data_IF_309323265948
#
_entry.id   IF_309323265948
#
_cell.length_a   1.000
_cell.length_b   1.000
_cell.length_c   1.000
_cell.angle_alpha   90.00
_cell.angle_beta   90.00
_cell.angle_gamma   90.00
#
_symmetry.space_group_name_H-M   'P 1'
#
loop_
_entity.id
_entity.type
_entity.pdbx_description
1 polymer ?
#
# COMPACT_ATOMS: atom_id res chain seq x y z
N UNK A 1 -2.91 40.79 3.38
CA UNK A 1 -1.71 39.50 2.83
C UNK A 1 -1.95 39.51 1.52
N UNK A 2 -2.77 40.06 1.25
CA UNK A 2 -2.72 39.81 -0.42
C UNK A 2 -1.88 40.73 -1.18
N UNK A 3 -1.67 41.36 -0.61
CA UNK A 3 -0.62 42.83 -1.24
C UNK A 3 0.53 42.51 -1.75
N UNK A 4 1.24 41.02 -0.79
CA UNK A 4 2.56 40.55 -1.32
C UNK A 4 2.58 39.71 -2.21
N UNK A 5 1.28 39.08 -2.46
CA UNK A 5 1.26 38.00 -3.48
C UNK A 5 1.78 38.10 -5.12
N UNK A 6 1.09 39.63 -5.51
CA UNK A 6 2.17 39.90 -6.62
C UNK A 6 3.66 40.04 -6.60
N UNK A 7 4.02 40.49 -5.60
CA UNK A 7 5.70 40.64 -5.54
C UNK A 7 5.80 39.32 -5.20
N UNK A 8 5.50 37.83 -5.16
CA UNK A 8 5.35 36.73 -4.52
C UNK A 8 5.59 36.38 -6.16
N UNK A 9 4.33 36.13 -6.51
CA UNK A 9 4.58 35.71 -8.09
C UNK A 9 5.33 36.08 -9.09
N UNK A 10 5.64 37.54 -9.54
CA UNK A 10 6.44 38.10 -10.32
C UNK A 10 8.19 37.61 -9.44
N UNK A 11 8.59 37.61 -8.61
CA UNK A 11 10.17 37.17 -8.05
C UNK A 11 9.72 35.48 -8.62
N UNK A 12 8.85 34.39 -8.46
CA UNK A 12 9.01 33.22 -9.28
C UNK A 12 8.82 32.79 -10.22
N UNK A 13 8.16 33.84 -11.33
CA UNK A 13 8.01 33.75 -12.50
C UNK A 13 9.41 34.03 -13.50
N UNK A 14 9.87 34.74 -12.34
CA UNK A 14 11.66 34.85 -13.11
C UNK A 14 12.56 33.90 -12.56
N UNK A 15 12.54 32.94 -11.39
CA UNK A 15 12.85 31.56 -11.55
C UNK A 15 12.39 30.50 -12.00
N UNK A 16 10.93 30.54 -12.29
CA UNK A 16 10.64 29.58 -13.56
C UNK A 16 11.51 29.51 -14.73
N UNK A 17 11.57 30.98 -14.98
CA UNK A 17 12.24 31.37 -16.33
C UNK A 17 13.09 30.68 -16.40
N UNK A 18 14.48 31.13 -15.50
CA UNK A 18 15.85 30.95 -15.06
C UNK A 18 15.76 29.41 -15.09
N UNK A 19 14.91 28.14 -14.18
CA UNK A 19 14.72 26.92 -14.24
C UNK A 19 14.15 26.11 -15.46
N UNK A 20 13.69 26.90 -16.34
CA UNK A 20 12.98 27.00 -17.40
C UNK A 20 11.48 25.48 -17.26
N UNK A 21 11.33 25.98 -15.69
CA UNK A 21 9.85 25.42 -15.28
C UNK A 21 8.33 26.00 -15.78
N UNK A 22 8.60 27.24 -16.47
CA UNK A 22 7.35 27.76 -16.98
C UNK A 22 6.15 27.05 -17.56
N UNK A 23 6.24 26.34 -18.06
CA UNK A 23 4.86 25.09 -18.82
C UNK A 23 4.48 24.36 -18.04
N UNK A 24 5.48 23.94 -16.79
CA UNK A 24 5.53 22.57 -15.67
C UNK A 24 4.36 23.63 -14.17
N UNK A 25 5.00 24.75 -14.34
CA UNK A 25 4.88 25.82 -13.35
C UNK A 25 2.67 26.43 -13.78
N UNK A 26 2.77 26.37 -15.50
CA UNK A 26 1.27 26.77 -15.44
C UNK A 26 0.57 25.70 -15.55
N UNK A 27 1.05 24.48 -15.95
CA UNK A 27 0.02 23.11 -15.39
C UNK A 27 -0.30 22.84 -14.69
N UNK A 28 0.34 23.20 -13.55
CA UNK A 28 -0.29 22.90 -12.05
C UNK A 28 -0.89 23.85 -11.75
N UNK A 29 -1.45 25.28 -11.86
CA UNK A 29 -1.56 26.08 -11.84
C UNK A 29 -2.83 26.06 -12.34
N UNK A 30 -2.50 25.56 -13.86
CA UNK A 30 -4.26 25.12 -14.46
C UNK A 30 -4.77 24.02 -14.14
N UNK A 31 -4.55 23.00 -12.86
CA UNK A 31 -4.78 21.89 -12.14
C UNK A 31 -5.75 22.30 -11.33
N UNK A 32 -5.28 23.35 -10.64
CA UNK A 32 -5.74 23.43 -8.99
C UNK A 32 -7.30 23.19 -9.15
N UNK A 33 -8.33 24.10 -9.65
CA UNK A 33 -9.56 23.74 -10.27
C UNK A 33 -9.91 22.58 -10.01
N UNK A 34 -9.20 21.62 -10.95
CA UNK A 34 -9.86 20.21 -11.02
C UNK A 34 -9.17 19.11 -9.39
N UNK A 35 -8.15 19.80 -8.82
CA UNK A 35 -7.93 19.11 -7.52
C UNK A 35 -9.27 19.46 -6.96
N UNK A 36 -9.65 21.12 -6.64
CA UNK A 36 -10.35 21.34 -5.72
C UNK A 36 -11.86 20.65 -5.80
N UNK A 37 -11.93 20.35 -7.39
CA UNK A 37 -13.66 19.54 -7.32
C UNK A 37 -13.05 18.13 -7.30
N UNK A 38 -11.96 17.69 -7.10
CA UNK A 38 -11.86 16.22 -6.62
C UNK A 38 -12.36 15.99 -5.22
N UNK A 39 -11.36 16.78 -4.41
CA UNK A 39 -12.05 17.30 -2.80
C UNK A 39 -13.83 17.74 -2.28
N UNK A 40 -13.59 18.44 -3.29
CA UNK A 40 -15.39 19.04 -2.80
C UNK A 40 -16.42 17.61 -3.47
N UNK A 41 -16.00 16.95 -4.67
CA UNK A 41 -16.81 15.67 -4.48
C UNK A 41 -17.06 14.63 -3.94
N UNK A 42 -15.72 14.17 -3.40
CA UNK A 42 -15.78 13.21 -2.17
C UNK A 42 -15.85 12.16 -3.05
N UNK A 43 -15.72 10.65 -2.36
CA UNK A 43 -16.01 9.34 -2.56
C UNK A 43 -17.02 8.77 -2.07
N UNK A 44 -18.04 8.16 -2.04
CA UNK A 44 -19.13 7.43 -1.45
C UNK A 44 -18.76 6.24 -1.15
N UNK A 45 -18.93 6.02 -0.19
CA UNK A 45 -18.43 4.60 1.18
C UNK A 45 -19.74 4.24 1.75
N UNK A 46 -19.73 2.62 1.37
CA UNK A 46 -21.14 1.62 2.07
C UNK A 46 -20.77 1.45 3.00
N UNK A 47 -21.15 2.42 4.35
CA UNK A 47 -20.66 1.80 5.69
C UNK A 47 -20.98 0.44 6.38
N UNK A 48 -21.94 0.03 5.85
CA UNK A 48 -22.39 -1.48 6.20
C UNK A 48 -21.53 -2.38 5.43
N UNK A 49 -21.05 -2.55 4.32
CA UNK A 49 -19.98 -2.79 3.29
C UNK A 49 -18.39 -2.91 3.81
N UNK A 50 -18.36 -1.86 4.33
CA UNK A 50 -16.89 -1.81 5.25
C UNK A 50 -17.03 -2.15 6.51
N UNK A 51 -18.29 -2.32 7.08
CA UNK A 51 -17.88 -2.84 8.63
C UNK A 51 -17.59 -4.11 8.15
N UNK A 52 -18.70 -4.95 7.37
CA UNK A 52 -18.77 -6.37 6.95
C UNK A 52 -17.11 -6.98 6.68
N UNK A 53 -16.83 -5.81 5.99
CA UNK A 53 -14.88 -5.97 5.41
C UNK A 53 -14.13 -5.98 7.00
N UNK A 54 -14.35 -4.98 7.49
CA UNK A 54 -13.23 -4.34 9.00
C UNK A 54 -13.69 -5.53 9.55
N UNK A 55 -14.44 -6.69 9.66
CA UNK A 55 -14.64 -8.16 10.64
C UNK A 55 -14.39 -9.55 9.68
N UNK A 56 -14.04 -9.43 8.39
CA UNK A 56 -13.21 -10.14 7.63
C UNK A 56 -11.72 -9.89 7.78
N UNK A 57 -11.49 -8.79 7.82
CA UNK A 57 -9.79 -8.47 8.23
C UNK A 57 -9.34 -8.66 9.86
N UNK A 58 -10.41 -8.32 10.60
CA UNK A 58 -9.73 -8.84 11.93
C UNK A 58 -9.94 -10.65 12.40
N UNK A 59 -10.72 -10.71 11.29
CA UNK A 59 -10.75 -12.29 11.31
C UNK A 59 -9.64 -13.17 10.72
N UNK A 60 -9.01 -12.47 9.61
CA UNK A 60 -8.05 -13.21 9.09
C UNK A 60 -6.08 -12.61 9.83
N UNK A 61 -6.34 -11.39 10.83
CA UNK A 61 -5.67 -10.84 11.59
C UNK A 61 -5.40 -11.96 12.53
N UNK A 62 -6.41 -12.24 13.52
CA UNK A 62 -6.57 -13.21 14.26
C UNK A 62 -6.23 -14.74 13.62
N UNK A 63 -6.58 -15.16 12.19
CA UNK A 63 -6.11 -16.39 12.04
C UNK A 63 -4.60 -16.32 11.90
N UNK A 64 -3.78 -15.03 11.50
CA UNK A 64 -2.19 -15.15 11.24
C UNK A 64 -1.97 -15.21 12.74
N UNK A 65 -2.76 -14.66 13.76
CA UNK A 65 -1.74 -14.74 14.85
C UNK A 65 -1.72 -15.75 15.40
N UNK A 66 -3.04 -16.90 15.06
CA UNK A 66 -3.01 -17.97 15.92
C UNK A 66 -2.16 -19.46 15.12
N UNK A 67 -1.66 -18.78 13.74
CA UNK A 67 -0.89 -19.33 13.03
C UNK A 67 0.32 -19.72 13.50
N UNK A 68 1.12 -18.00 14.00
CA UNK A 68 2.14 -17.75 14.42
C UNK A 68 2.80 -18.22 15.43
N UNK A 69 1.40 -17.95 16.69
CA UNK A 69 1.23 -18.39 17.90
C UNK A 69 1.50 -20.16 18.29
N UNK A 70 1.22 -21.01 16.87
CA UNK A 70 1.12 -22.23 16.96
C UNK A 70 2.25 -22.92 16.73
N UNK A 71 3.23 -21.56 15.86
CA UNK A 71 4.39 -22.17 15.29
C UNK A 71 5.89 -22.04 16.47
N UNK A 72 5.08 -21.14 16.93
CA UNK A 72 6.26 -20.18 18.48
C UNK A 72 5.86 -21.73 19.55
N UNK A 73 5.00 -21.91 19.59
CA UNK A 73 4.65 -23.24 20.86
C UNK A 73 5.38 -24.84 20.18
N UNK A 74 5.22 -25.16 18.79
CA UNK A 74 5.86 -26.13 18.35
C UNK A 74 7.30 -26.03 17.80
N UNK A 75 7.89 -24.83 18.06
CA UNK A 75 9.18 -24.62 18.09
C UNK A 75 10.17 -25.24 19.53
N UNK A 76 10.85 -25.98 19.22
CA UNK A 76 11.97 -25.95 20.45
C UNK A 76 12.24 -25.22 20.91
N UNK A 77 13.22 -24.72 19.97
CA UNK A 77 13.95 -23.14 19.85
C UNK A 77 13.39 -22.20 20.35
N UNK A 78 12.27 -21.87 20.89
CA UNK A 78 10.98 -20.63 20.99
C UNK A 78 10.51 -20.88 22.39
N UNK A 79 10.85 -22.04 23.10
CA UNK A 79 10.54 -21.86 24.81
C UNK A 79 9.92 -20.90 25.72
N UNK A 80 11.47 -20.14 25.36
CA UNK A 80 11.31 -19.02 26.51
C UNK A 80 10.12 -18.20 26.21
N UNK A 81 9.44 -17.92 25.00
CA UNK A 81 8.51 -17.37 24.08
C UNK A 81 7.02 -18.05 24.86
N UNK A 82 6.89 -19.04 25.39
CA UNK A 82 5.52 -19.71 25.88
C UNK A 82 5.36 -19.68 27.48
N UNK A 83 4.47 -20.11 27.90
CA UNK A 83 4.15 -20.33 29.28
C UNK A 83 2.88 -21.27 29.44
N UNK A 84 2.97 -21.86 30.66
CA UNK A 84 1.71 -22.29 30.67
C UNK A 84 1.18 -22.15 32.08
N UNK A 85 -0.19 -21.51 31.24
CA UNK A 85 -1.36 -21.19 32.70
C UNK A 85 -1.74 -21.90 33.83
N UNK A 86 -1.19 -22.23 34.75
CA UNK A 86 -2.28 -23.04 35.59
C UNK A 86 -2.47 -22.32 36.80
N UNK A 87 -3.42 -21.47 36.35
CA UNK A 87 -4.93 -21.19 36.95
C UNK A 87 -5.73 -22.16 36.16
N UNK A 88 -6.47 -22.94 37.51
CA UNK A 88 -7.47 -23.54 37.21
C UNK A 88 -8.10 -23.92 38.58
N UNK A 89 -9.57 -24.69 38.79
CA UNK A 89 -9.94 -25.00 40.27
C UNK A 89 -9.96 -26.69 40.14
N UNK A 90 -10.28 -27.15 41.03
CA UNK A 90 -9.93 -28.67 41.45
C UNK A 90 -11.20 -29.16 40.76
N UNK A 91 -12.31 -28.73 40.00
CA UNK A 91 -13.70 -29.04 40.10
C UNK A 91 -13.76 -28.82 38.13
N UNK A 92 -13.32 -28.16 37.81
CA UNK A 92 -13.14 -27.61 36.12
C UNK A 92 -11.60 -28.01 35.36
N UNK A 93 -10.63 -28.58 36.20
CA UNK A 93 -9.34 -28.95 35.62
C UNK A 93 -8.43 -27.90 35.38
N UNK A 94 -6.97 -28.47 35.08
CA UNK A 94 -5.91 -27.28 34.49
C UNK A 94 -6.51 -27.18 33.03
N UNK A 95 -6.13 -25.63 32.54
CA UNK A 95 -5.72 -25.94 31.43
C UNK A 95 -4.37 -25.64 31.22
N UNK A 96 -3.80 -26.82 30.34
CA UNK A 96 -2.12 -26.82 30.37
C UNK A 96 -1.86 -26.74 29.20
N UNK A 97 -2.55 -26.11 28.77
CA UNK A 97 -1.97 -25.49 26.61
C UNK A 97 -0.95 -24.35 26.93
N UNK A 98 0.32 -25.23 26.31
CA UNK A 98 1.07 -23.54 26.32
C UNK A 98 0.57 -22.41 25.26
N UNK A 99 0.91 -20.93 25.64
CA UNK A 99 0.40 -19.81 25.28
C UNK A 99 1.31 -19.32 24.78
N UNK A 100 1.42 -18.51 23.48
CA UNK A 100 2.54 -18.00 22.84
C UNK A 100 2.27 -16.20 23.83
N UNK A 101 3.43 -15.78 24.45
CA UNK A 101 3.43 -14.77 24.91
C UNK A 101 4.22 -13.31 24.12
N UNK A 102 4.46 -13.58 23.11
CA UNK A 102 4.72 -12.28 22.13
C UNK A 102 3.10 -11.41 21.40
N UNK A 103 3.63 -10.39 21.76
CA UNK A 103 2.59 -9.31 21.56
C UNK A 103 3.35 -9.14 19.71
N UNK A 104 3.15 -9.60 18.87
CA UNK A 104 3.43 -9.45 17.34
C UNK A 104 3.02 -7.95 17.02
N UNK A 105 2.20 -6.91 17.31
CA UNK A 105 2.44 -5.73 16.70
C UNK A 105 3.67 -4.75 17.97
N UNK A 106 5.09 -5.66 18.71
CA UNK A 106 5.42 -5.33 19.25
C UNK A 106 6.76 -5.44 18.70
N UNK A 107 7.83 -4.66 18.14
CA UNK A 107 9.20 -4.70 17.63
C UNK A 107 9.74 -5.48 18.67
N UNK A 108 10.24 -4.74 19.87
CA UNK A 108 11.34 -5.29 21.08
C UNK A 108 10.95 -6.62 21.57
N UNK A 109 9.70 -7.11 21.04
CA UNK A 109 9.22 -8.67 21.69
C UNK A 109 9.58 -9.58 20.63
N UNK A 110 9.20 -9.04 19.21
CA UNK A 110 9.77 -9.59 17.61
C UNK A 110 11.05 -9.91 17.55
N UNK A 111 11.75 -9.08 17.97
CA UNK A 111 13.45 -8.96 17.51
C UNK A 111 14.30 -10.03 17.75
N UNK A 112 13.59 -9.82 19.48
CA UNK A 112 14.65 -11.23 20.01
C UNK A 112 14.61 -13.20 19.71
N UNK A 113 13.03 -12.90 19.08
CA UNK A 113 12.57 -13.81 18.68
C UNK A 113 13.30 -14.10 16.92
N UNK A 114 13.44 -13.62 16.26
CA UNK A 114 13.70 -13.41 14.54
C UNK A 114 15.37 -13.71 14.97
N UNK A 115 15.94 -13.30 16.07
CA UNK A 115 17.41 -13.57 16.21
C UNK A 115 18.00 -15.30 16.59
N UNK A 116 16.78 -15.55 17.75
CA UNK A 116 16.92 -16.78 17.69
C UNK A 116 16.60 -18.05 16.50
N UNK A 117 15.53 -17.68 15.85
CA UNK A 117 15.16 -18.49 14.27
C UNK A 117 16.76 -18.00 13.19
N UNK A 118 17.86 -17.33 13.46
CA UNK A 118 18.87 -16.75 12.63
C UNK A 118 18.54 -15.64 12.10
N UNK A 119 17.91 -14.99 12.16
CA UNK A 119 17.80 -13.56 10.93
C UNK A 119 18.44 -12.92 11.45
N UNK A 120 19.21 -11.96 10.64
CA UNK A 120 20.01 -10.59 11.30
C UNK A 120 19.02 -9.47 11.03
N UNK A 121 18.99 -8.98 12.29
CA UNK A 121 18.28 -7.63 12.51
C UNK A 121 18.59 -6.21 12.45
N UNK A 122 20.01 -5.83 12.54
CA UNK A 122 20.49 -4.80 11.83
C UNK A 122 20.44 -4.47 10.76
N UNK A 123 19.99 -3.17 10.97
CA UNK A 123 20.06 -2.05 9.91
C UNK A 123 20.65 -0.70 10.28
N UNK A 124 21.43 -0.06 9.60
CA UNK A 124 22.18 1.20 9.47
C UNK A 124 21.10 2.14 9.17
N UNK A 125 21.27 3.16 9.85
CA UNK A 125 20.39 4.47 9.92
C UNK A 125 20.82 5.53 8.94
N UNK A 126 20.01 5.69 8.35
CA UNK A 126 20.77 6.61 7.13
C UNK A 126 21.07 8.08 7.27
N UNK A 127 20.06 8.07 8.25
CA UNK A 127 20.45 9.70 8.81
C UNK A 127 21.52 9.73 9.95
N UNK A 128 21.74 8.78 10.86
CA UNK A 128 22.33 8.91 12.31
C UNK A 128 23.72 8.02 11.61
N UNK A 129 23.76 7.04 10.82
CA UNK A 129 24.86 6.16 10.71
C UNK A 129 24.56 5.12 11.54
N UNK A 130 24.33 5.01 13.35
CA UNK A 130 24.53 4.15 13.69
C UNK A 130 23.18 3.18 13.58
N UNK A 131 23.80 1.56 13.79
CA UNK A 131 23.37 0.55 13.86
C UNK A 131 21.63 0.30 14.98
N UNK A 132 20.73 0.24 14.09
CA UNK A 132 19.65 -0.16 14.87
C UNK A 132 19.19 -1.58 14.68
N UNK A 133 17.97 -1.97 14.77
CA UNK A 133 17.42 -2.98 14.85
C UNK A 133 16.44 -3.17 14.76
N UNK A 134 16.01 -3.92 13.79
CA UNK A 134 14.51 -3.46 12.70
C UNK A 134 14.13 -5.12 12.45
N UNK A 135 12.37 -5.67 12.79
CA UNK A 135 11.79 -6.38 12.33
C UNK A 135 10.85 -6.05 10.78
N UNK A 136 11.55 -5.06 10.16
CA UNK A 136 10.95 -4.58 9.05
C UNK A 136 10.82 -5.19 7.68
N UNK A 137 9.91 -5.36 7.42
CA UNK A 137 9.12 -6.70 5.99
C UNK A 137 10.63 -6.73 4.91
N UNK A 138 10.90 -5.39 4.36
CA UNK A 138 12.25 -5.01 3.69
C UNK A 138 13.57 -5.43 4.09
N UNK A 139 13.90 -5.63 5.12
CA UNK A 139 15.24 -6.22 5.70
C UNK A 139 14.54 -7.93 5.98
N UNK A 140 14.09 -8.66 6.37
CA UNK A 140 13.94 -9.69 6.50
C UNK A 140 13.38 -10.49 5.12
N UNK A 141 12.89 -9.78 3.81
CA UNK A 141 12.84 -10.80 2.56
C UNK A 141 13.67 -10.86 1.86
N UNK A 142 14.87 -9.99 2.00
CA UNK A 142 16.41 -10.24 1.81
C UNK A 142 16.81 -11.64 2.33
N UNK A 143 16.41 -12.36 3.23
CA UNK A 143 17.07 -13.58 4.08
C UNK A 143 16.23 -14.39 3.84
N UNK A 144 15.24 -14.70 2.88
CA UNK A 144 15.06 -16.02 2.11
C UNK A 144 15.69 -17.12 2.11
N UNK A 145 14.86 -18.32 2.79
CA UNK A 145 16.28 -19.49 3.07
C UNK A 145 16.57 -19.68 4.29
N UNK A 146 16.22 -18.65 5.55
CA UNK A 146 16.92 -18.72 7.16
C UNK A 146 16.00 -20.02 7.58
N UNK A 147 14.89 -18.97 7.30
CA UNK A 147 12.76 -19.74 8.17
C UNK A 147 11.89 -19.28 7.09
N UNK A 148 12.00 -20.12 5.69
CA UNK A 148 10.84 -19.69 4.70
C UNK A 148 9.22 -19.84 5.51
N UNK A 149 9.32 -20.63 6.47
CA UNK A 149 8.10 -21.12 6.93
C UNK A 149 7.34 -19.86 8.14
N UNK A 150 8.50 -18.99 8.66
CA UNK A 150 8.27 -18.54 9.58
C UNK A 150 8.01 -17.00 8.69
N UNK A 151 8.65 -16.73 7.64
CA UNK A 151 8.74 -15.89 6.90
C UNK A 151 7.31 -15.32 6.26
N UNK A 152 7.01 -16.94 5.58
CA UNK A 152 5.36 -16.87 5.34
C UNK A 152 4.35 -16.44 6.18
N UNK A 153 4.60 -16.91 7.70
CA UNK A 153 3.45 -16.92 8.18
C UNK A 153 3.69 -15.27 8.59
N UNK A 154 4.27 -14.49 8.80
CA UNK A 154 4.92 -13.36 9.45
C UNK A 154 4.89 -12.09 8.23
N UNK A 155 5.25 -12.73 7.21
CA UNK A 155 5.22 -11.66 5.78
C UNK A 155 4.10 -11.89 4.31
N UNK A 156 3.54 -12.97 5.20
CA UNK A 156 2.94 -13.59 3.73
C UNK A 156 3.62 -13.81 2.66
N UNK A 157 2.91 -14.88 1.54
CA UNK A 157 3.25 -15.55 0.01
C UNK A 157 2.45 -14.76 -0.72
N UNK A 158 2.92 -14.64 -2.36
CA UNK A 158 2.54 -14.28 -3.27
C UNK A 158 1.71 -12.95 -3.25
N UNK A 159 1.30 -12.84 -4.83
CA UNK A 159 0.75 -10.73 -4.46
C UNK A 159 -0.84 -11.51 -4.51
N UNK A 160 -1.67 -10.13 -4.06
CA UNK A 160 -3.18 -9.93 -3.98
C UNK A 160 -4.01 -10.90 -5.04
N UNK A 161 -3.36 -10.55 -6.30
CA UNK A 161 -4.16 -11.69 -7.85
C UNK A 161 -3.85 -12.69 -7.90
N UNK A 162 -2.78 -13.51 -6.71
CA UNK A 162 -2.57 -14.85 -6.88
C UNK A 162 -3.34 -15.64 -6.37
N UNK A 163 -3.79 -16.94 -6.55
CA UNK A 163 -4.94 -17.75 -6.42
C UNK A 163 -4.24 -18.51 -5.02
N UNK A 164 -2.84 -18.23 -5.07
CA UNK A 164 -2.43 -18.80 -3.64
C UNK A 164 -1.95 -17.44 -2.48
N UNK A 165 -2.25 -16.34 -2.59
CA UNK A 165 -1.92 -15.46 -1.96
C UNK A 165 -2.39 -15.15 -0.16
N UNK A 166 -1.57 -15.34 0.66
CA UNK A 166 -1.49 -15.33 2.08
C UNK A 166 -0.89 -13.87 2.82
N UNK A 167 -1.75 -13.19 3.25
CA UNK A 167 -1.18 -11.54 3.80
C UNK A 167 -0.45 -11.94 4.75
N UNK A 168 -0.28 -13.03 5.40
CA UNK A 168 0.40 -12.74 6.88
C UNK A 168 0.15 -12.12 7.77
N UNK A 169 0.68 -12.22 8.72
CA UNK A 169 0.87 -10.92 9.72
C UNK A 169 0.97 -9.78 9.89
N UNK A 170 1.58 -9.20 8.73
CA UNK A 170 1.68 -8.27 8.29
C UNK A 170 0.80 -7.33 7.41
N UNK A 171 0.57 -8.59 6.30
CA UNK A 171 -0.47 -7.85 5.61
C UNK A 171 -1.78 -7.64 6.38
N UNK A 172 -2.06 -8.69 7.04
CA UNK A 172 -3.47 -8.39 7.78
C UNK A 172 -3.75 -7.20 8.93
N UNK A 173 -2.46 -7.09 9.41
CA UNK A 173 -2.34 -5.83 10.48
C UNK A 173 -2.57 -4.32 9.83
N UNK A 174 -1.79 -4.03 9.07
CA UNK A 174 -1.75 -2.90 8.10
C UNK A 174 -3.09 -2.66 7.41
N UNK A 175 -3.70 -4.01 7.04
CA UNK A 175 -5.26 -3.58 6.51
C UNK A 175 -6.23 -3.21 7.43
N UNK A 176 -6.29 -4.00 8.87
CA UNK A 176 -6.92 -3.75 10.00
C UNK A 176 -6.66 -2.19 10.64
N UNK A 177 -5.56 -1.66 10.74
CA UNK A 177 -5.03 -0.33 11.44
C UNK A 177 -5.36 0.62 10.76
N UNK A 178 -4.43 0.20 8.91
CA UNK A 178 -4.42 1.20 8.09
C UNK A 178 -6.06 1.51 7.38
N UNK A 179 -6.96 0.74 7.02
CA UNK A 179 -8.17 0.59 6.33
C UNK A 179 -8.98 0.36 6.82
N UNK A 180 -9.74 0.42 8.73
CA UNK A 180 -10.14 0.33 9.18
C UNK A 180 -11.20 1.59 9.73
N UNK A 181 -11.70 1.72 10.99
CA UNK A 181 -12.21 2.75 11.91
C UNK A 181 -12.05 4.08 11.63
N UNK A 182 -10.89 4.73 10.84
CA UNK A 182 -10.55 6.09 10.44
C UNK A 182 -11.66 6.06 9.43
N UNK A 183 -11.61 5.27 8.28
CA UNK A 183 -12.04 5.66 6.94
C UNK A 183 -13.75 5.63 7.21
N UNK A 184 -14.34 4.78 8.25
CA UNK A 184 -15.56 5.66 8.56
C UNK A 184 -15.45 6.65 9.66
N UNK A 185 -14.93 7.06 10.09
CA UNK A 185 -14.92 8.13 10.83
C UNK A 185 -14.88 9.63 9.39
N UNK A 186 -13.88 9.67 8.72
CA UNK A 186 -13.25 10.58 7.62
C UNK A 186 -15.11 10.71 6.56
N UNK A 187 -16.18 9.64 6.81
CA UNK A 187 -17.22 9.61 6.17
C UNK A 187 -18.07 11.21 6.70
N UNK A 188 -18.43 12.00 5.96
CA UNK A 188 -19.03 13.49 6.48
C UNK A 188 -20.53 13.21 6.24
N UNK A 189 -20.71 13.31 7.44
CA UNK A 189 -22.32 12.87 7.57
C UNK A 189 -23.52 13.77 6.80
N UNK A 190 -22.94 15.02 6.37
CA UNK A 190 -23.70 16.23 5.37
C UNK A 190 -24.15 15.71 3.91
N UNK A 191 -22.85 14.55 2.98
CA UNK A 191 -22.15 14.42 2.08
C UNK A 191 -22.23 13.29 2.14
N UNK A 192 -22.48 12.41 2.84
CA UNK A 192 -22.32 10.64 2.87
C UNK A 192 -21.24 10.23 1.80
N UNK A 193 -20.00 10.96 2.66
CA UNK A 193 -18.73 10.88 1.59
C UNK A 193 -17.41 11.60 2.34
N UNK A 194 -16.47 10.73 1.83
CA UNK A 194 -14.93 11.06 2.20
C UNK A 194 -14.63 11.99 1.27
N UNK A 195 -14.23 12.99 1.61
CA UNK A 195 -13.97 14.14 1.43
C UNK A 195 -11.96 14.00 1.65
N UNK A 196 -11.00 13.98 0.90
CA UNK A 196 -10.06 13.64 1.45
C UNK A 196 -8.73 14.63 0.67
N UNK A 197 -7.47 15.02 0.81
CA UNK A 197 -6.88 16.18 0.36
C UNK A 197 -6.25 15.40 -0.34
N UNK A 198 -5.48 16.51 -1.79
CA UNK A 198 -4.92 16.33 -2.69
C UNK A 198 -3.51 16.96 -2.98
N UNK A 199 -2.29 16.74 -3.03
CA UNK A 199 -1.05 17.57 -2.82
C UNK A 199 -0.53 17.33 -4.27
N UNK A 200 -0.23 18.18 -5.12
CA UNK A 200 0.05 18.39 -6.47
C UNK A 200 1.23 17.92 -6.18
N UNK A 201 2.60 17.56 -6.76
CA UNK A 201 3.83 17.31 -6.89
C UNK A 201 3.84 17.06 -5.58
N UNK A 202 3.39 16.05 -4.87
CA UNK A 202 3.65 15.84 -3.45
C UNK A 202 4.53 14.31 -3.27
N UNK A 203 4.61 14.03 -4.59
CA UNK A 203 6.10 12.86 -4.45
C UNK A 203 7.12 13.37 -5.26
N UNK A 204 8.53 12.94 -4.96
CA UNK A 204 9.84 13.39 -5.87
C UNK A 204 9.50 12.71 -7.20
N UNK A 205 8.68 12.08 -7.64
CA UNK A 205 8.74 11.59 -9.10
C UNK A 205 7.50 12.03 -9.56
N UNK A 206 6.96 13.53 -8.73
CA UNK A 206 6.03 14.84 -9.36
C UNK A 206 4.60 14.00 -9.79
N UNK A 207 4.68 12.78 -9.19
CA UNK A 207 2.87 12.53 -8.67
C UNK A 207 2.38 12.71 -8.16
N UNK A 208 1.06 13.26 -7.74
CA UNK A 208 0.12 14.06 -6.89
C UNK A 208 -0.11 12.92 -5.74
N UNK A 209 0.19 13.65 -4.59
CA UNK A 209 -0.35 12.03 -3.34
C UNK A 209 -1.68 12.77 -2.64
N UNK A 210 -2.45 11.94 -2.22
CA UNK A 210 -3.17 12.05 -1.84
C UNK A 210 -3.01 11.27 0.02
N UNK A 211 -4.24 12.21 0.68
CA UNK A 211 -4.38 12.15 1.92
C UNK A 211 -3.10 12.59 2.99
N UNK A 212 -3.98 13.13 4.63
CA UNK A 212 -2.77 13.56 5.28
C UNK A 212 -2.94 13.07 6.70
N UNK A 213 -1.88 12.76 7.67
CA UNK A 213 -1.83 12.27 8.80
C UNK A 213 -2.43 13.40 9.69
N UNK A 214 -2.74 14.67 9.21
CA UNK A 214 -3.51 15.62 10.04
C UNK A 214 -5.03 15.11 9.84
N UNK A 215 -5.51 14.95 11.39
CA UNK A 215 -6.99 15.13 11.70
C UNK A 215 -8.13 16.13 11.30
N UNK A 216 -9.01 16.00 10.59
CA UNK A 216 -9.85 17.12 9.86
C UNK A 216 -10.35 17.66 10.98
N UNK A 217 -10.08 19.31 11.22
CA UNK A 217 -10.80 19.61 12.85
C UNK A 217 -12.22 19.85 12.76
N UNK A 218 -12.62 20.12 11.56
CA UNK A 218 -14.31 20.37 11.18
C UNK A 218 -14.66 19.11 11.01
N UNK A 219 -14.39 17.90 10.64
CA UNK A 219 -15.48 16.65 10.81
C UNK A 219 -15.06 16.01 12.28
N UNK A 220 -13.86 16.36 13.00
CA UNK A 220 -13.87 15.62 14.23
C UNK A 220 -14.56 16.52 15.11
N UNK A 221 -14.80 17.94 14.79
CA UNK A 221 -15.77 18.56 15.79
C UNK A 221 -16.95 18.03 15.69
N UNK A 222 -18.04 18.05 14.20
CA UNK A 222 -18.71 17.30 13.90
C UNK A 222 -19.30 15.93 14.52
N UNK A 223 -18.48 15.16 13.93
CA UNK A 223 -18.67 13.85 14.86
C UNK A 223 -18.48 13.70 16.44
N UNK A 224 -18.36 14.52 16.71
CA UNK A 224 -17.30 14.94 18.77
C UNK A 224 -16.49 14.15 18.87
N UNK A 225 -15.65 13.90 17.89
CA UNK A 225 -14.43 13.17 17.91
C UNK A 225 -12.74 14.06 18.48
N UNK A 226 -11.99 13.35 19.20
CA UNK A 226 -10.88 14.57 19.87
C UNK A 226 -10.24 15.11 18.25
N UNK A 227 -10.49 16.26 18.79
CA UNK A 227 -9.88 17.50 17.44
C UNK A 227 -8.18 17.09 17.35
N UNK A 228 -7.62 17.05 18.80
CA UNK A 228 -5.88 16.78 18.59
C UNK A 228 -6.03 15.17 19.28
N UNK A 229 -6.38 13.79 18.78
CA UNK A 229 -6.33 12.77 18.95
C UNK A 229 -4.62 12.40 19.44
N UNK A 230 -4.36 11.94 20.77
CA UNK A 230 -3.45 11.25 21.52
C UNK A 230 -3.17 9.77 20.36
N UNK A 231 -1.64 9.38 20.74
CA UNK A 231 -1.65 8.23 19.82
C UNK A 231 -2.11 7.03 20.04
N UNK A 232 -2.17 6.52 21.78
CA UNK A 232 -3.39 5.99 21.65
C UNK A 232 -4.93 6.12 21.38
N UNK A 233 -5.75 7.24 21.26
CA UNK A 233 -7.07 7.77 20.43
C UNK A 233 -6.75 7.51 19.13
N UNK A 234 -5.97 7.44 18.21
CA UNK A 234 -5.56 7.17 17.03
C UNK A 234 -5.17 5.50 16.75
N UNK A 235 -4.84 5.13 17.59
CA UNK A 235 -4.96 3.62 17.65
C UNK A 235 -6.17 3.08 17.72
N UNK A 236 -6.71 3.21 18.83
CA UNK A 236 -8.23 3.13 19.19
C UNK A 236 -9.63 3.43 17.95
N UNK A 237 -8.75 4.00 17.20
CA UNK A 237 -10.05 4.53 16.10
C UNK A 237 -10.58 5.71 16.18
N UNK A 238 -9.86 6.78 17.49
CA UNK A 238 -10.88 8.24 17.35
C UNK A 238 -10.56 9.08 16.76
N UNK A 239 -9.77 8.76 15.46
CA UNK A 239 -9.17 10.19 14.74
C UNK A 239 -9.97 10.30 13.27
N UNK A 240 -10.24 11.47 13.09
CA UNK A 240 -10.56 11.70 11.71
C UNK A 240 -9.39 12.26 10.77
N UNK A 241 -8.98 11.22 10.19
CA UNK A 241 -7.71 12.02 9.90
C UNK A 241 -8.35 12.06 7.75
N UNK A 242 -7.03 12.43 7.17
CA UNK A 242 -8.04 12.38 5.41
C UNK A 242 -7.30 11.33 5.11
N UNK A 243 -8.27 10.46 4.42
CA UNK A 243 -7.58 9.03 4.35
C UNK A 243 -7.04 9.13 3.52
N UNK A 244 -5.40 7.88 2.55
CA UNK A 244 -4.86 8.28 1.38
C UNK A 244 -5.93 7.28 0.41
N UNK A 245 -6.67 7.32 -0.53
CA UNK A 245 -7.23 6.75 -1.71
C UNK A 245 -6.63 6.19 -2.75
N UNK A 246 -5.29 6.89 -2.69
CA UNK A 246 -4.37 6.32 -3.57
C UNK A 246 -3.93 4.79 -3.50
N UNK A 247 -4.26 4.35 -1.91
CA UNK A 247 -3.73 2.93 -1.57
C UNK A 247 -4.01 2.08 -0.62
N UNK A 248 -5.31 2.29 -1.46
CA UNK A 248 -6.20 1.17 -1.10
C UNK A 248 -6.05 -0.07 -2.23
N UNK A 249 -6.35 -1.20 -1.02
CA UNK A 249 -6.16 -2.82 -1.41
C UNK A 249 -6.61 -2.59 -2.74
N UNK A 250 -5.98 -3.44 -3.59
CA UNK A 250 -6.50 -4.07 -4.90
C UNK A 250 -7.55 -4.71 -4.84
N UNK A 251 -8.27 -5.53 -3.96
CA UNK A 251 -8.82 -6.50 -3.45
C UNK A 251 -10.27 -6.09 -3.60
N UNK A 252 -10.95 -7.18 -4.24
CA UNK A 252 -12.50 -6.82 -5.40
C UNK A 252 -13.50 -6.65 -3.38
N UNK A 253 -13.08 -6.92 -2.18
CA UNK A 253 -13.99 -6.81 -1.19
C UNK A 253 -13.86 -5.07 -0.54
N UNK A 254 -12.75 -4.79 -0.85
CA UNK A 254 -12.64 -3.35 -0.12
C UNK A 254 -12.78 -2.45 -1.19
N UNK A 255 -12.52 -2.84 -2.81
CA UNK A 255 -12.82 -1.65 -3.92
C UNK A 255 -14.23 -1.75 -3.91
N UNK A 256 -15.32 -2.94 -3.74
CA UNK A 256 -16.89 -2.98 -3.93
C UNK A 256 -17.64 -1.67 -2.44
N UNK A 257 -16.82 -1.93 -1.44
CA UNK A 257 -17.32 -0.55 -0.80
C UNK A 257 -17.28 0.97 -1.40
N UNK A 258 -16.89 1.10 -2.25
CA UNK A 258 -17.01 2.54 -2.86
C UNK A 258 -17.98 2.07 -3.98
N UNK A 259 -19.24 2.91 -3.67
CA UNK A 259 -20.10 2.49 -4.50
C UNK A 259 -20.47 3.91 -5.01
N UNK A 260 -21.25 4.15 -6.27
CA UNK A 260 -21.91 4.98 -6.80
C UNK A 260 -23.40 5.85 -5.93
N UNK A 261 -23.70 6.75 -5.74
CA UNK A 261 -24.64 7.58 -5.05
C UNK A 261 -25.78 6.67 -5.93
N UNK A 262 -27.09 6.80 -5.01
CA UNK A 262 -27.92 6.26 -6.18
C UNK A 262 -28.50 7.27 -7.28
N UNK A 263 -28.80 7.13 -8.35
CA UNK A 263 -29.26 7.66 -9.59
C UNK A 263 -27.53 7.87 -10.14
N UNK A 264 -26.91 7.57 -9.64
CA UNK A 264 -25.55 7.67 -10.32
C UNK A 264 -24.41 6.02 -10.80
N UNK A 265 -23.55 6.16 -11.74
CA UNK A 265 -23.08 5.03 -12.31
C UNK A 265 -21.92 5.57 -11.81
N UNK A 266 -20.79 4.57 -11.58
CA UNK A 266 -18.97 4.35 -11.43
C UNK A 266 -18.63 4.16 -12.75
N UNK A 267 -17.99 5.55 -12.93
CA UNK A 267 -17.12 4.93 -14.18
C UNK A 267 -15.53 5.11 -13.91
N UNK A 268 -14.82 4.10 -14.25
CA UNK A 268 -13.18 4.02 -14.36
C UNK A 268 -12.54 4.07 -15.41
N UNK A 269 -11.59 4.53 -15.75
CA UNK A 269 -11.07 4.93 -17.39
C UNK A 269 -9.79 5.32 -16.72
N UNK A 270 -8.98 4.45 -17.32
CA UNK A 270 -7.47 4.07 -17.45
C UNK A 270 -6.45 4.30 -18.44
N UNK A 271 -5.62 5.06 -18.82
CA UNK A 271 -4.66 5.22 -19.61
C UNK A 271 -3.96 3.22 -19.69
N UNK A 272 -4.32 2.78 -20.95
CA UNK A 272 -3.08 1.85 -21.52
C UNK A 272 -1.66 1.95 -21.66
N UNK A 273 -1.05 1.70 -20.58
CA UNK A 273 0.44 1.76 -20.55
C UNK A 273 0.88 3.19 -21.22
N UNK A 274 0.68 4.28 -20.28
CA UNK A 274 0.62 6.21 -21.10
C UNK A 274 2.36 5.81 -20.81
N UNK A 275 2.66 5.00 -19.77
CA UNK A 275 4.53 5.62 -19.55
C UNK A 275 5.47 5.34 -20.62
N UNK A 276 5.09 4.09 -21.20
CA UNK A 276 5.96 3.80 -22.37
C UNK A 276 5.49 3.55 -24.02
N UNK A 277 4.09 4.24 -23.60
CA UNK A 277 3.54 4.82 -24.84
C UNK A 277 4.15 6.89 -24.59
N UNK A 278 4.14 7.41 -23.65
CA UNK A 278 5.35 8.61 -24.02
C UNK A 278 6.81 8.22 -24.19
N UNK A 279 7.37 7.55 -23.43
CA UNK A 279 8.57 7.02 -23.78
C UNK A 279 8.71 6.99 -25.28
N UNK A 280 7.81 6.15 -25.54
CA UNK A 280 8.38 5.62 -27.13
C UNK A 280 7.80 6.76 -28.27
N UNK A 281 7.07 7.62 -27.92
CA UNK A 281 6.63 9.31 -28.72
C UNK A 281 7.96 10.21 -28.26
N UNK A 282 8.30 10.26 -26.83
CA UNK A 282 9.71 11.51 -26.52
C UNK A 282 10.74 10.64 -27.06
N UNK A 283 11.22 9.55 -27.16
CA UNK A 283 12.75 8.96 -27.95
C UNK A 283 12.11 8.73 -29.51
N UNK A 284 11.29 8.71 -30.46
CA UNK A 284 10.77 8.42 -30.98
C UNK A 284 11.19 6.92 -31.45
N UNK A 285 11.30 5.91 -30.62
CA UNK A 285 11.34 4.10 -31.31
C UNK A 285 10.66 4.11 -31.29
N UNK A 286 11.13 3.49 -32.73
CA UNK A 286 9.79 3.21 -33.86
C UNK A 286 9.13 1.64 -33.81
N UNK A 287 10.51 0.53 -33.03
CA UNK A 287 9.55 -0.52 -32.61
C UNK A 287 8.59 -0.27 -31.33
N UNK A 288 8.83 0.36 -30.54
CA UNK A 288 7.55 0.10 -29.70
C UNK A 288 6.65 1.36 -30.18
N UNK A 289 6.63 2.34 -30.95
CA UNK A 289 5.45 2.88 -32.02
C UNK A 289 4.88 2.06 -32.85
N UNK A 290 5.40 0.82 -33.53
CA UNK A 290 5.15 -0.24 -34.37
C UNK A 290 4.04 -1.05 -33.33
N UNK A 291 4.65 -1.40 -32.21
CA UNK A 291 3.99 -2.42 -31.06
C UNK A 291 2.49 -1.81 -30.74
N UNK A 292 2.25 -0.39 -30.62
CA UNK A 292 1.03 0.28 -29.96
C UNK A 292 0.47 0.66 -31.22
N UNK A 293 0.86 0.99 -32.45
CA UNK A 293 -0.27 1.04 -33.17
C UNK A 293 -0.37 0.03 -34.18
N UNK A 294 0.55 -1.07 -34.48
CA UNK A 294 -0.09 -2.44 -35.00
C UNK A 294 -0.04 -3.70 -34.42
N UNK A 295 1.07 -3.47 -33.61
CA UNK A 295 0.98 -4.86 -32.91
C UNK A 295 -0.15 -5.89 -31.76
N UNK A 296 0.63 -5.65 -30.48
CA UNK A 296 -0.67 -6.20 -29.54
C UNK A 296 -1.06 -5.12 -28.30
N UNK A 297 0.05 -3.98 -27.84
CA UNK A 297 -0.07 -2.82 -27.49
C UNK A 297 0.64 -3.14 -26.21
N UNK A 298 0.69 -4.48 -25.69
CA UNK A 298 1.45 -5.22 -24.43
C UNK A 298 3.31 -5.15 -24.59
N UNK A 299 3.84 -4.06 -24.19
CA UNK A 299 4.88 -3.95 -24.14
C UNK A 299 5.40 -4.91 -23.51
N UNK A 300 5.29 -5.40 -22.39
CA UNK A 300 5.42 -6.57 -21.19
C UNK A 300 5.53 -8.21 -21.82
N UNK A 301 4.67 -8.09 -22.82
CA UNK A 301 4.66 -9.33 -23.43
C UNK A 301 5.99 -9.23 -24.55
N UNK A 302 6.03 -8.28 -24.91
CA UNK A 302 6.92 -8.00 -26.14
C UNK A 302 8.43 -8.18 -25.37
N UNK A 303 8.36 -7.12 -24.29
CA UNK A 303 10.05 -7.50 -24.04
C UNK A 303 10.16 -9.27 -23.07
N UNK A 304 9.07 -9.54 -22.63
CA UNK A 304 9.38 -11.06 -22.43
C UNK A 304 9.91 -12.11 -23.64
N UNK A 305 8.84 -11.71 -24.74
CA UNK A 305 9.49 -12.39 -25.97
C UNK A 305 10.90 -11.81 -26.55
N UNK A 306 11.37 -10.93 -26.16
CA UNK A 306 12.54 -10.93 -26.53
C UNK A 306 13.61 -11.36 -25.94
N UNK A 307 13.59 -10.82 -24.46
CA UNK A 307 14.27 -11.77 -23.46
C UNK A 307 14.30 -13.29 -23.11
N UNK A 308 13.19 -14.16 -22.94
CA UNK A 308 13.13 -15.59 -22.91
C UNK A 308 12.92 -16.31 -24.21
N UNK A 309 14.05 -15.77 -25.52
CA UNK A 309 13.86 -16.44 -26.45
C UNK A 309 14.42 -18.01 -26.18
N UNK A 310 14.75 -18.60 -25.25
CA UNK A 310 14.43 -20.09 -24.94
C UNK A 310 13.65 -20.82 -24.62
N UNK A 311 12.84 -20.11 -23.84
CA UNK A 311 11.46 -20.41 -22.78
C UNK A 311 10.10 -20.22 -23.57
N UNK A 312 10.06 -19.04 -24.60
CA UNK A 312 9.16 -18.76 -25.29
C UNK A 312 9.29 -18.90 -27.39
N UNK A 313 8.53 -19.88 -27.33
CA UNK A 313 9.07 -20.61 -28.69
C UNK A 313 8.62 -19.02 -29.64
N UNK A 314 9.34 -18.86 -30.97
CA UNK A 314 9.38 -17.67 -31.92
C UNK A 314 8.03 -17.81 -32.75
N UNK A 315 7.48 -18.70 -32.61
CA UNK A 315 6.15 -18.60 -33.29
C UNK A 315 4.71 -18.13 -32.74
N UNK A 316 5.04 -18.28 -31.08
CA UNK A 316 4.00 -17.77 -30.05
C UNK A 316 3.72 -16.29 -30.34
N UNK A 317 2.67 -16.17 -30.91
CA UNK A 317 1.46 -14.66 -30.91
C UNK A 317 1.96 -13.64 -29.63
N UNK A 318 2.53 -12.64 -29.55
CA UNK A 318 3.18 -11.77 -28.53
C UNK A 318 1.70 -11.95 -27.70
N UNK A 319 0.42 -11.32 -28.15
CA UNK A 319 -0.55 -11.30 -27.25
C UNK A 319 -1.41 -12.16 -27.31
N UNK A 320 -0.70 -13.86 -27.07
CA UNK A 320 -0.70 -15.18 -26.14
C UNK A 320 -0.38 -15.40 -24.94
N UNK A 321 1.07 -14.39 -24.99
CA UNK A 321 2.55 -14.41 -24.18
C UNK A 321 1.68 -14.26 -22.62
N UNK A 322 0.66 -13.11 -22.52
CA UNK A 322 0.28 -12.85 -21.05
C UNK A 322 -0.29 -14.05 -20.65
N UNK A 323 -1.05 -14.81 -21.57
CA UNK A 323 -1.90 -15.59 -21.17
C UNK A 323 -0.85 -17.45 -20.85
N UNK A 324 0.20 -17.67 -22.11
CA UNK A 324 0.76 -18.76 -22.11
C UNK A 324 2.25 -19.20 -21.00
N UNK A 325 2.51 -17.57 -20.53
CA UNK A 325 3.76 -17.20 -19.76
C UNK A 325 3.53 -16.28 -19.38
N UNK A 326 2.53 -15.98 -17.96
CA UNK A 326 2.39 -15.14 -17.23
C UNK A 326 3.38 -14.73 -16.34
N UNK A 327 4.25 -16.06 -15.82
CA UNK A 327 5.37 -15.66 -14.79
C UNK A 327 6.85 -14.77 -15.74
N UNK A 328 6.95 -15.13 -16.53
CA UNK A 328 7.79 -14.77 -17.51
C UNK A 328 7.66 -13.12 -17.64
N UNK A 329 6.07 -12.74 -18.39
CA UNK A 329 5.66 -11.29 -18.40
C UNK A 329 5.99 -10.34 -17.20
N UNK A 330 5.56 -11.25 -15.88
CA UNK A 330 5.99 -10.75 -14.40
C UNK A 330 6.96 -10.37 -14.19
N UNK A 331 8.01 -11.03 -14.86
CA UNK A 331 9.55 -10.62 -14.48
C UNK A 331 10.51 -9.90 -15.28
N UNK A 332 9.67 -9.58 -16.09
CA UNK A 332 10.27 -8.35 -17.06
C UNK A 332 9.70 -6.89 -16.72
N UNK A 333 8.66 -6.87 -15.91
CA UNK A 333 7.80 -5.30 -15.57
C UNK A 333 8.46 -4.39 -14.48
N UNK A 334 10.13 -5.20 -13.52
CA UNK A 334 10.79 -4.25 -12.66
C UNK A 334 11.99 -4.10 -14.22
N UNK A 335 11.99 -4.97 -15.08
CA UNK A 335 13.29 -4.42 -16.11
C UNK A 335 13.20 -3.39 -16.90
N UNK A 336 11.60 -3.17 -17.71
CA UNK A 336 10.88 -2.12 -18.04
C UNK A 336 11.04 -0.95 -17.57
N UNK A 337 10.38 -0.95 -16.29
CA UNK A 337 10.44 0.55 -15.27
C UNK A 337 12.07 0.79 -14.72
N UNK A 338 12.87 -0.13 -14.68
CA UNK A 338 14.15 0.30 -14.01
C UNK A 338 14.90 1.12 -15.62
N UNK A 339 14.40 0.55 -16.73
CA UNK A 339 15.08 1.31 -17.82
C UNK A 339 14.41 2.83 -18.63
N UNK A 340 12.92 3.07 -17.65
CA UNK A 340 12.29 3.84 -17.93
C UNK A 340 13.01 5.04 -16.78
N UNK A 341 13.25 4.84 -15.67
CA UNK A 341 13.88 5.84 -14.24
C UNK A 341 15.34 6.08 -14.99
N UNK A 342 15.35 5.26 -15.94
CA UNK A 342 17.83 5.60 -15.85
C UNK A 342 17.99 6.37 -17.15
N UNK A 343 16.70 6.57 -18.13
CA UNK A 343 16.93 7.84 -19.38
C UNK A 343 16.02 9.03 -18.83
#
# INVERSE_FOLDING_TARGET
DVTYLYNIMVSQLKDCTKQNCKVGAKLECDFVPVIAYLEWCGIHLDENKWRAKMDIDKQHLNEAIEDLNKFVISNSKLKEFTYINREGDLFSGFDLTPKCTINWASSNQVIPLLKILGFDTKIQDKETGEDKESAMEKVLKKQKGINDEFLKLYLGEGEPEDENYYAGYNGSAKVVTSFGQNHLNAINPNTNRIHTVYRQLGCDTGRMSCGSKDNNYDLAKLKKLPINPSAKQKKEGKACPYPNMQQLPADDITRSCFTAPKGYKWCSCDYSAIESRLGADIYKEQSMIDEFIHGSGDMHSLCAYMIYTKEIPRDTPIKDIKKLYPHLRKDVKPIELDCEDSL
#
